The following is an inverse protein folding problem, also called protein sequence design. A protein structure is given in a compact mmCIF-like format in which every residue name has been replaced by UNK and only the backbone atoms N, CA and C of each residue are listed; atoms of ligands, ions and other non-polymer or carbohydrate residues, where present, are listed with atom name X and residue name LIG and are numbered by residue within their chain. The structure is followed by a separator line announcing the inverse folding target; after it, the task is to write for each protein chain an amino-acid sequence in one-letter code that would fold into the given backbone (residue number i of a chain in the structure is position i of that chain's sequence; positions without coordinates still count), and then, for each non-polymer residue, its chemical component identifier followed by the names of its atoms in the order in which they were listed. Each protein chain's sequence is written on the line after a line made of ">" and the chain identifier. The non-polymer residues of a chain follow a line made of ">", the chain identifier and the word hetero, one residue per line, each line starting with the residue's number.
data_IF_467622938303
#
_entry.id   IF_467622938303
#
_cell.length_a   1.000
_cell.length_b   1.000
_cell.length_c   1.000
_cell.angle_alpha   90.00
_cell.angle_beta   90.00
_cell.angle_gamma   90.00
#
_symmetry.space_group_name_H-M   'P 1'
#
loop_
_entity.id
_entity.type
_entity.pdbx_description
1 polymer ?
#
# COMPACT_ATOMS: atom_id res chain seq x y z
N UNK A 1 -11.63 -19.80 -30.53
CA UNK A 1 -11.12 -18.81 -29.66
C UNK A 1 -10.10 -19.20 -28.64
N UNK A 2 -8.71 -18.81 -28.85
CA UNK A 2 -7.66 -19.10 -27.63
C UNK A 2 -8.07 -18.53 -26.36
N UNK A 3 -7.57 -19.22 -25.47
CA UNK A 3 -8.07 -19.23 -24.24
C UNK A 3 -7.32 -17.50 -23.60
N UNK A 4 -6.67 -17.63 -24.43
CA UNK A 4 -6.18 -15.90 -24.17
C UNK A 4 -6.72 -14.75 -24.59
N UNK A 5 -7.20 -14.62 -25.53
CA UNK A 5 -7.92 -14.06 -26.44
C UNK A 5 -9.17 -13.98 -25.96
N UNK A 6 -9.65 -15.28 -25.36
CA UNK A 6 -11.58 -15.12 -24.54
C UNK A 6 -10.64 -14.42 -23.58
N UNK A 7 -9.69 -14.32 -22.45
CA UNK A 7 -9.60 -13.87 -21.30
C UNK A 7 -9.35 -12.19 -21.22
N UNK A 8 -8.66 -12.23 -22.60
CA UNK A 8 -8.66 -10.42 -22.73
C UNK A 8 -10.02 -9.83 -23.32
N UNK A 9 -10.85 -10.36 -24.01
CA UNK A 9 -12.14 -9.87 -23.69
C UNK A 9 -12.90 -9.88 -22.55
N UNK A 10 -12.95 -10.91 -21.59
CA UNK A 10 -13.26 -10.47 -20.29
C UNK A 10 -12.34 -9.47 -19.64
N UNK A 11 -11.21 -9.08 -19.35
CA UNK A 11 -10.21 -8.65 -19.08
C UNK A 11 -10.46 -6.92 -19.37
N UNK A 12 -11.35 -7.06 -20.76
CA UNK A 12 -11.50 -5.28 -21.48
C UNK A 12 -12.74 -4.73 -20.79
N UNK A 13 -13.55 -6.09 -20.06
CA UNK A 13 -14.82 -5.46 -19.96
C UNK A 13 -14.68 -4.94 -18.17
N UNK A 14 -13.93 -6.36 -17.59
CA UNK A 14 -14.01 -6.25 -16.18
C UNK A 14 -12.71 -6.37 -15.87
N UNK A 15 -12.25 -5.93 -15.96
CA UNK A 15 -10.66 -5.73 -15.92
C UNK A 15 -10.16 -4.34 -15.44
N UNK A 16 -9.12 -3.92 -14.55
CA UNK A 16 -8.55 -3.01 -14.02
C UNK A 16 -6.98 -3.27 -13.48
N UNK A 17 -6.27 -2.21 -13.99
CA UNK A 17 -5.06 -1.68 -14.11
C UNK A 17 -4.62 -0.12 -12.76
N UNK A 18 -4.34 -0.92 -11.61
CA UNK A 18 -4.75 0.07 -10.44
C UNK A 18 -3.30 0.21 -10.17
N UNK A 19 -2.36 1.68 -9.67
CA UNK A 19 -1.50 2.19 -8.92
C UNK A 19 -2.04 2.59 -7.01
N UNK A 20 -0.96 1.92 -6.55
CA UNK A 20 -1.33 2.49 -5.60
C UNK A 20 0.31 2.92 -4.23
N UNK A 21 -0.30 3.58 -3.52
CA UNK A 21 1.55 4.48 -3.17
C UNK A 21 1.47 3.39 -1.41
N UNK A 22 1.89 2.71 -1.18
CA UNK A 22 1.95 1.96 0.18
C UNK A 22 3.64 1.53 0.65
N UNK A 23 3.78 2.05 2.38
CA UNK A 23 5.25 1.91 2.49
C UNK A 23 6.19 2.71 1.95
N UNK A 24 5.95 3.90 1.82
CA UNK A 24 6.71 4.63 1.04
C UNK A 24 7.12 4.02 -0.41
N UNK A 25 6.50 3.28 -1.57
CA UNK A 25 6.27 2.77 -2.60
C UNK A 25 5.36 2.64 -3.55
N UNK A 26 5.50 2.75 -4.81
CA UNK A 26 4.28 2.72 -5.71
C UNK A 26 4.43 1.17 -6.14
N UNK A 27 2.96 0.60 -6.34
CA UNK A 27 2.81 -0.70 -6.05
C UNK A 27 1.93 -0.80 -7.63
N UNK A 28 1.79 -1.76 -8.10
CA UNK A 28 0.90 -2.36 -10.02
C UNK A 28 0.36 -3.39 -9.34
N UNK A 29 -1.06 -2.78 -9.76
CA UNK A 29 -2.01 -4.41 -9.86
C UNK A 29 -2.92 -4.39 -10.90
N UNK A 30 -2.85 -5.40 -11.45
CA UNK A 30 -3.60 -5.86 -12.33
C UNK A 30 -4.63 -6.72 -11.63
N UNK A 31 -6.32 -6.74 -11.69
CA UNK A 31 -6.91 -7.37 -11.60
C UNK A 31 -8.28 -7.41 -12.11
N UNK A 32 -9.00 -8.84 -12.14
CA UNK A 32 -10.53 -8.90 -12.58
C UNK A 32 -11.34 -9.95 -11.13
N UNK A 33 -12.63 -9.09 -11.50
CA UNK A 33 -13.59 -9.36 -10.13
C UNK A 33 -14.69 -9.51 -10.54
N UNK A 34 -15.24 -10.95 -10.31
CA UNK A 34 -16.73 -11.40 -11.11
C UNK A 34 -16.91 -12.82 -10.24
N UNK A 35 -18.35 -13.18 -10.48
CA UNK A 35 -18.81 -14.04 -9.63
C UNK A 35 -18.55 -15.12 -10.09
N UNK A 36 -18.20 -15.59 -11.80
CA UNK A 36 -17.41 -16.50 -12.06
C UNK A 36 -16.32 -17.11 -11.65
N UNK A 37 -16.07 -17.69 -10.97
CA UNK A 37 -15.18 -18.04 -10.01
C UNK A 37 -14.05 -18.90 -11.02
N UNK A 38 -14.42 -19.69 -12.24
CA UNK A 38 -13.85 -20.25 -12.95
C UNK A 38 -13.03 -19.98 -13.76
N UNK A 39 -13.72 -18.30 -14.52
CA UNK A 39 -12.92 -17.81 -15.44
C UNK A 39 -11.91 -17.27 -14.55
N UNK A 40 -11.62 -16.82 -13.26
CA UNK A 40 -11.01 -16.12 -12.46
C UNK A 40 -9.40 -17.38 -12.28
N UNK A 41 -9.89 -18.62 -12.37
CA UNK A 41 -9.15 -19.64 -12.20
C UNK A 41 -8.75 -19.90 -13.32
N UNK A 42 -8.90 -19.87 -14.89
CA UNK A 42 -8.48 -19.38 -15.82
C UNK A 42 -7.19 -18.46 -15.95
N UNK A 43 -7.68 -17.40 -15.54
CA UNK A 43 -6.47 -16.53 -15.22
C UNK A 43 -5.71 -16.59 -14.39
N UNK A 44 -5.59 -17.14 -13.18
CA UNK A 44 -4.55 -17.72 -12.83
C UNK A 44 -3.76 -18.55 -13.38
N UNK A 45 -4.19 -19.97 -13.96
CA UNK A 45 -3.58 -20.52 -14.52
C UNK A 45 -2.92 -20.09 -15.63
N UNK A 46 -3.40 -19.10 -16.45
CA UNK A 46 -2.91 -18.45 -17.73
C UNK A 46 -1.50 -17.47 -17.35
N UNK A 47 -1.95 -16.76 -16.12
CA UNK A 47 -0.45 -15.80 -16.42
C UNK A 47 -0.28 -16.45 -14.79
N UNK A 48 -0.29 -16.79 -13.60
CA UNK A 48 -0.42 -17.25 -12.25
C UNK A 48 -1.13 -15.64 -11.37
N UNK A 49 -0.41 -15.41 -10.26
CA UNK A 49 -1.13 -14.73 -9.66
C UNK A 49 -1.87 -15.23 -8.44
N UNK A 50 -2.78 -14.53 -7.71
CA UNK A 50 -3.75 -14.97 -6.29
C UNK A 50 -4.69 -14.74 -6.87
N UNK A 51 -5.92 -15.38 -6.22
CA UNK A 51 -7.24 -15.50 -6.24
C UNK A 51 -7.74 -15.42 -4.96
N UNK A 52 -8.68 -14.36 -4.35
CA UNK A 52 -9.21 -13.85 -3.38
C UNK A 52 -10.68 -13.97 -3.89
N UNK A 53 -11.57 -14.97 -2.67
CA UNK A 53 -12.74 -15.47 -2.81
C UNK A 53 -13.52 -14.78 -1.93
N UNK A 54 -14.27 -13.59 -1.81
CA UNK A 54 -15.11 -12.86 -0.70
C UNK A 54 -16.55 -13.52 -0.55
N UNK A 55 -16.92 -14.25 0.09
CA UNK A 55 -18.11 -14.76 0.61
C UNK A 55 -19.25 -13.29 1.16
N UNK A 56 -20.26 -12.97 0.76
CA UNK A 56 -20.95 -11.92 1.43
C UNK A 56 -21.91 -12.30 2.40
N UNK A 57 -21.93 -11.63 3.46
CA UNK A 57 -22.79 -11.85 5.14
C UNK A 57 -23.90 -11.74 4.91
N UNK A 58 -24.34 -10.82 3.54
CA UNK A 58 -25.88 -11.13 3.26
C UNK A 58 -26.76 -12.58 2.73
N UNK A 59 -28.09 -12.76 3.68
CA UNK A 59 -28.57 -13.82 3.47
C UNK A 59 -28.41 -13.81 1.22
N UNK A 60 -28.79 -13.95 0.32
CA UNK A 60 -28.53 -13.84 -1.12
C UNK A 60 -27.70 -13.15 -1.52
N UNK A 61 -26.90 -12.85 -0.89
CA UNK A 61 -25.51 -12.40 -1.65
C UNK A 61 -24.60 -12.77 -2.55
N UNK A 62 -24.67 -12.93 -3.84
CA UNK A 62 -23.57 -13.54 -4.75
C UNK A 62 -22.27 -13.80 -3.95
N UNK A 63 -21.48 -14.79 -4.57
CA UNK A 63 -20.04 -14.78 -4.39
C UNK A 63 -19.28 -14.05 -5.16
N UNK A 64 -18.12 -12.99 -4.87
CA UNK A 64 -17.39 -12.66 -5.53
C UNK A 64 -16.30 -12.71 -5.42
N UNK A 65 -15.43 -13.46 -6.90
CA UNK A 65 -13.81 -13.34 -6.86
C UNK A 65 -13.18 -12.58 -6.97
N UNK A 66 -11.79 -12.26 -7.04
CA UNK A 66 -11.07 -11.56 -7.38
C UNK A 66 -9.58 -12.33 -7.37
N UNK A 67 -9.39 -12.34 -9.17
CA UNK A 67 -7.80 -12.32 -9.13
C UNK A 67 -7.38 -11.31 -9.55
N UNK A 68 -5.96 -11.32 -8.92
CA UNK A 68 -5.06 -10.18 -8.94
C UNK A 68 -3.50 -11.13 -9.41
N UNK A 69 -2.92 -9.92 -9.94
CA UNK A 69 -1.14 -9.90 -10.03
C UNK A 69 -0.85 -8.67 -9.72
N UNK A 70 0.62 -8.79 -9.09
CA UNK A 70 0.96 -7.64 -8.97
C UNK A 70 2.34 -7.16 -9.17
N UNK A 71 2.87 -5.79 -9.47
CA UNK A 71 4.22 -5.39 -9.60
C UNK A 71 4.98 -6.46 -10.87
N UNK A 72 6.51 -7.17 -11.03
CA UNK A 72 7.05 -7.62 -12.05
C UNK A 72 6.39 -8.83 -12.11
N UNK A 73 5.42 -9.55 -11.27
CA UNK A 73 4.59 -10.63 -11.78
C UNK A 73 3.50 -10.40 -12.94
N UNK A 74 3.43 -9.77 -13.12
CA UNK A 74 2.55 -9.06 -14.07
C UNK A 74 2.60 -8.66 -15.62
N UNK A 75 4.00 -8.89 -15.87
CA UNK A 75 4.79 -8.54 -17.09
C UNK A 75 4.30 -9.31 -18.28
N UNK A 76 4.35 -10.85 -17.95
CA UNK A 76 3.79 -11.26 -19.19
C UNK A 76 2.64 -11.27 -19.43
N UNK A 77 0.98 -11.03 -18.55
CA UNK A 77 0.24 -10.30 -18.67
C UNK A 77 -0.07 -8.85 -19.24
N UNK A 78 0.97 -7.92 -19.21
CA UNK A 78 0.77 -6.77 -19.29
C UNK A 78 1.17 -6.76 -21.07
N UNK A 79 2.44 -7.68 -21.19
CA UNK A 79 3.05 -7.65 -22.67
C UNK A 79 1.90 -8.25 -23.44
N UNK A 80 1.15 -9.51 -23.61
CA UNK A 80 0.34 -9.91 -24.12
C UNK A 80 -1.28 -8.82 -23.99
N UNK A 81 -1.59 -7.99 -23.64
CA UNK A 81 -2.62 -7.17 -22.93
C UNK A 81 -2.08 -5.65 -23.99
N UNK A 82 -0.81 -5.46 -24.01
CA UNK A 82 -0.20 -4.22 -24.76
C UNK A 82 -0.60 -4.56 -25.94
N UNK A 83 -0.75 -5.78 -26.34
CA UNK A 83 -0.63 -6.43 -28.45
C UNK A 83 -1.95 -6.54 -28.26
N UNK A 84 -2.87 -7.01 -27.75
CA UNK A 84 -4.29 -8.18 -27.87
C UNK A 84 -5.40 -7.03 -27.19
N UNK A 85 -4.88 -6.34 -25.92
CA UNK A 85 -6.08 -5.25 -25.49
C UNK A 85 -6.91 -4.87 -26.45
N UNK A 86 -8.47 -4.32 -26.71
CA UNK A 86 -8.88 -3.31 -27.64
C UNK A 86 -9.28 -2.21 -26.67
N UNK A 87 -9.47 -2.04 -25.49
CA UNK A 87 -9.68 -0.59 -24.85
C UNK A 87 -8.15 -0.62 -23.55
N UNK A 88 -8.24 0.56 -23.78
CA UNK A 88 -7.03 1.03 -22.53
C UNK A 88 -5.78 0.85 -22.80
N UNK A 89 -5.36 0.72 -24.02
CA UNK A 89 -3.85 0.00 -24.39
C UNK A 89 -2.98 1.25 -23.54
N UNK A 90 -2.58 2.63 -24.00
CA UNK A 90 -2.28 3.40 -23.53
C UNK A 90 -1.93 3.05 -21.87
N UNK A 91 -2.84 2.97 -20.86
CA UNK A 91 -3.14 2.44 -19.38
C UNK A 91 -2.23 1.19 -19.19
N UNK A 92 -2.27 0.39 -20.19
CA UNK A 92 -1.68 -0.56 -19.98
C UNK A 92 -0.03 -0.59 -20.62
N UNK A 93 0.34 0.34 -21.35
CA UNK A 93 1.77 0.63 -21.94
C UNK A 93 2.36 0.89 -21.30
N UNK A 94 1.80 2.08 -20.34
CA UNK A 94 2.15 2.69 -19.27
C UNK A 94 2.41 1.46 -17.64
N UNK A 95 1.44 1.34 -17.39
CA UNK A 95 1.70 -0.21 -16.75
C UNK A 95 2.82 -1.19 -16.89
N UNK A 96 3.21 -1.55 -18.10
CA UNK A 96 3.87 -2.31 -18.37
C UNK A 96 5.37 -1.92 -18.18
N UNK A 97 5.37 -0.42 -18.48
CA UNK A 97 6.97 0.28 -18.50
C UNK A 97 7.10 0.62 -16.59
N UNK A 98 5.93 0.66 -16.49
CA UNK A 98 6.23 0.83 -14.73
C UNK A 98 6.22 -0.91 -14.23
N UNK A 99 5.86 -1.91 -14.90
CA UNK A 99 6.04 -3.12 -13.99
C UNK A 99 7.57 -3.62 -14.18
N UNK A 100 7.97 -3.34 -15.61
CA UNK A 100 9.67 -3.47 -15.52
C UNK A 100 10.61 -2.67 -15.11
N UNK A 101 10.28 -1.51 -14.77
CA UNK A 101 10.69 -0.68 -14.01
C UNK A 101 11.03 -0.98 -12.31
N UNK A 102 9.74 -1.72 -12.07
CA UNK A 102 9.93 -2.40 -10.31
C UNK A 102 10.96 -3.83 -10.54
N UNK A 103 10.58 -4.12 -11.72
CA UNK A 103 11.60 -5.69 -11.91
C UNK A 103 13.28 -5.50 -11.95
N UNK A 104 13.78 -4.36 -11.95
CA UNK A 104 15.01 -3.88 -11.82
C UNK A 104 15.02 -4.20 -9.93
N UNK A 105 14.68 -3.81 -9.41
CA UNK A 105 14.73 -3.82 -7.71
C UNK A 105 13.71 -5.26 -7.23
N UNK A 106 13.24 -6.01 -8.39
CA UNK A 106 12.93 -7.56 -7.58
C UNK A 106 14.08 -8.21 -7.13
N UNK A 107 14.87 -8.39 -6.51
CA UNK A 107 16.10 -9.32 -6.03
C UNK A 107 15.35 -10.51 -5.71
N UNK A 108 15.76 -11.39 -5.84
CA UNK A 108 15.23 -12.95 -5.14
C UNK A 108 16.22 -13.10 -3.79
N UNK A 109 15.18 -13.35 -2.58
CA UNK A 109 15.53 -13.63 -1.09
C UNK A 109 15.42 -11.99 -0.70
N UNK A 110 16.14 -10.61 -1.13
CA UNK A 110 16.01 -9.56 -0.49
C UNK A 110 14.75 -8.89 0.16
N UNK A 111 13.84 -8.15 0.99
CA UNK A 111 12.64 -7.54 0.99
C UNK A 111 12.75 -6.24 0.48
N UNK A 112 12.40 -6.72 -1.11
CA UNK A 112 11.44 -5.38 -1.23
C UNK A 112 11.84 -4.02 -1.02
N UNK A 113 12.70 -3.74 -1.20
CA UNK A 113 13.09 -2.18 -1.40
C UNK A 113 14.30 -1.61 -0.25
N UNK A 114 14.48 -2.36 0.90
CA UNK A 114 15.32 -2.31 1.77
C UNK A 114 16.66 -2.59 1.49
N UNK A 115 17.68 -1.74 1.52
CA UNK A 115 19.15 -2.30 1.84
C UNK A 115 19.38 -2.26 3.43
N UNK A 116 19.01 -3.55 4.22
CA UNK A 116 19.13 -3.65 5.50
C UNK A 116 20.64 -3.12 6.25
N UNK A 117 21.66 -3.57 5.38
CA UNK A 117 23.06 -3.53 5.65
C UNK A 117 23.43 -2.07 5.18
N UNK A 118 23.43 -1.29 4.13
CA UNK A 118 23.66 -0.05 3.76
C UNK A 118 22.42 1.15 4.11
N UNK A 119 21.26 0.83 4.42
CA UNK A 119 20.38 2.44 4.87
C UNK A 119 20.33 2.99 4.18
N UNK A 120 20.55 2.80 2.57
CA UNK A 120 20.10 3.62 1.57
C UNK A 120 18.64 2.95 0.73
N UNK A 121 17.88 3.59 -0.26
CA UNK A 121 16.92 3.23 -1.16
C UNK A 121 17.37 2.79 -2.01
N UNK A 122 17.13 2.22 -2.92
CA UNK A 122 17.63 1.31 -3.80
C UNK A 122 16.91 1.99 -5.40
N UNK A 123 16.28 3.03 -5.41
CA UNK A 123 15.52 3.69 -6.16
C UNK A 123 16.36 4.88 -6.99
N UNK A 124 16.40 4.97 -7.85
CA UNK A 124 17.59 6.14 -7.90
C UNK A 124 16.34 7.48 -8.40
N UNK A 125 17.29 8.79 -8.86
CA UNK A 125 15.75 9.78 -8.64
C UNK A 125 15.13 9.49 -9.91
N UNK A 126 16.21 9.42 -11.17
CA UNK A 126 15.30 8.82 -12.33
C UNK A 126 14.20 7.92 -12.39
N UNK A 127 14.26 7.00 -11.45
CA UNK A 127 13.55 5.79 -11.49
C UNK A 127 12.16 6.41 -10.93
N UNK A 128 12.71 7.22 -9.64
CA UNK A 128 11.31 7.62 -9.02
C UNK A 128 10.51 8.52 -9.95
N UNK A 129 11.10 9.75 -10.55
CA UNK A 129 10.44 10.62 -11.58
C UNK A 129 9.40 9.94 -12.29
N UNK A 130 10.44 9.27 -12.79
CA UNK A 130 9.54 7.72 -13.90
C UNK A 130 8.65 7.55 -13.82
N UNK A 131 7.86 6.78 -12.28
CA UNK A 131 7.28 6.39 -11.73
C UNK A 131 6.32 7.05 -11.73
N UNK A 132 6.42 8.22 -11.34
CA UNK A 132 5.67 9.02 -10.83
C UNK A 132 4.62 9.51 -12.22
N UNK A 133 5.87 10.16 -13.17
CA UNK A 133 5.18 10.12 -14.37
C UNK A 133 4.04 9.27 -14.77
N UNK A 134 4.49 8.07 -14.69
CA UNK A 134 3.93 7.02 -15.55
C UNK A 134 2.25 6.66 -14.56
N UNK A 135 2.47 6.86 -13.64
CA UNK A 135 1.56 7.06 -12.23
C UNK A 135 0.46 7.77 -12.58
N UNK A 136 0.92 9.07 -12.55
CA UNK A 136 0.09 10.20 -13.21
C UNK A 136 -0.73 9.87 -14.95
N UNK A 137 -0.09 9.41 -15.63
CA UNK A 137 -0.29 9.14 -16.87
C UNK A 137 -1.27 8.17 -17.06
N UNK A 138 -0.97 6.71 -15.95
CA UNK A 138 -2.47 6.04 -15.72
C UNK A 138 -3.70 6.47 -15.42
N UNK A 139 -3.49 7.82 -14.00
CA UNK A 139 -4.20 8.12 -13.66
C UNK A 139 -5.58 8.92 -14.15
N UNK A 140 -4.46 10.00 -15.38
CA UNK A 140 -5.31 10.85 -16.50
C UNK A 140 -6.40 10.02 -17.49
N UNK A 141 -5.50 8.69 -17.58
CA UNK A 141 -6.91 7.78 -17.91
C UNK A 141 -7.54 6.51 -17.92
N UNK A 142 -7.47 6.94 -16.51
CA UNK A 142 -8.65 6.01 -15.70
C UNK A 142 -10.23 6.40 -15.95
N UNK A 143 -10.70 8.15 -16.16
CA UNK A 143 -11.72 8.40 -16.80
C UNK A 143 -12.61 8.99 -15.43
N UNK A 144 -13.74 9.38 -15.28
CA UNK A 144 -14.40 9.81 -14.38
C UNK A 144 -14.97 9.17 -13.49
N UNK A 145 -14.59 7.88 -13.73
CA UNK A 145 -15.15 6.91 -12.48
C UNK A 145 -14.08 6.39 -11.93
N UNK A 146 -12.92 6.94 -11.73
CA UNK A 146 -11.98 6.94 -10.95
C UNK A 146 -12.24 7.26 -9.11
N UNK A 147 -12.75 6.32 -8.06
CA UNK A 147 -12.86 7.11 -6.91
C UNK A 147 -11.98 7.66 -5.81
N UNK A 148 -11.38 8.52 -6.75
CA UNK A 148 -10.04 9.73 -6.56
C UNK A 148 -10.91 10.31 -5.78
N UNK A 149 -10.09 11.04 -4.56
CA UNK A 149 -10.00 12.55 -4.00
C UNK A 149 -8.67 13.19 -4.89
N UNK A 150 -9.54 14.28 -5.70
CA UNK A 150 -7.88 15.08 -6.50
C UNK A 150 -7.17 15.51 -5.46
N UNK A 151 -7.30 15.70 -3.85
CA UNK A 151 -6.49 16.31 -3.33
C UNK A 151 -5.56 15.45 -2.89
N UNK A 152 -5.23 14.15 -3.05
CA UNK A 152 -4.32 13.43 -3.00
C UNK A 152 -3.01 13.87 -3.20
N UNK A 153 -2.22 14.56 -3.31
CA UNK A 153 -0.79 14.58 -3.05
C UNK A 153 0.02 13.57 -3.08
N UNK A 154 0.61 13.06 -3.73
CA UNK A 154 1.15 12.20 -3.66
C UNK A 154 3.10 13.28 -3.37
N UNK A 155 2.94 13.24 -2.19
CA UNK A 155 4.12 14.18 -1.30
C UNK A 155 5.77 13.36 -2.02
N UNK A 156 6.17 13.70 -3.00
CA UNK A 156 6.84 13.14 -4.13
C UNK A 156 8.52 14.12 -3.37
N UNK A 157 8.27 14.50 -2.54
CA UNK A 157 9.37 15.07 -1.43
C UNK A 157 9.46 13.76 -0.44
N UNK A 158 8.77 12.52 -0.41
CA UNK A 158 9.46 11.24 0.60
C UNK A 158 10.79 11.06 -0.13
N UNK A 159 12.04 11.93 -0.72
CA UNK A 159 12.91 11.87 0.30
C UNK A 159 12.99 12.05 1.48
N UNK A 160 13.22 11.58 2.52
CA UNK A 160 13.69 11.59 3.64
C UNK A 160 13.65 12.86 4.39
N UNK A 161 12.38 13.42 4.74
CA UNK A 161 12.73 15.08 4.57
C UNK A 161 11.99 14.89 6.68
N UNK A 162 13.24 14.35 7.16
CA UNK A 162 13.32 14.90 9.02
C UNK A 162 12.83 16.05 8.80
N UNK A 163 11.18 16.09 9.69
CA UNK A 163 10.98 17.10 9.65
C UNK A 163 12.26 17.92 10.62
N UNK A 164 11.91 19.68 10.42
CA UNK A 164 13.01 19.88 10.84
C UNK A 164 13.42 19.85 12.29
N UNK A 165 14.71 20.04 12.72
CA UNK A 165 14.85 19.62 14.03
C UNK A 165 13.90 19.86 15.55
N UNK A 166 13.43 21.41 14.95
CA UNK A 166 12.53 22.24 15.85
C UNK A 166 11.08 21.36 15.77
N UNK A 167 10.55 20.42 15.36
CA UNK A 167 9.67 19.95 15.29
C UNK A 167 9.37 18.33 15.64
N UNK A 168 10.11 17.98 16.42
CA UNK A 168 10.67 16.52 16.77
C UNK A 168 10.18 16.82 17.80
N UNK A 169 9.47 15.75 18.82
CA UNK A 169 9.37 15.70 20.52
C UNK A 169 10.48 15.28 21.04
N UNK A 170 10.60 16.54 22.17
CA UNK A 170 12.03 16.68 22.79
C UNK A 170 12.01 15.38 23.89
N UNK A 171 12.91 14.79 24.73
CA UNK A 171 12.82 13.62 25.56
C UNK A 171 11.82 14.41 26.59
N UNK A 172 11.82 15.62 26.99
CA UNK A 172 11.24 16.02 28.45
C UNK A 172 9.31 15.83 27.58
N UNK A 173 8.97 16.23 26.76
CA UNK A 173 7.41 16.27 26.42
C UNK A 173 7.22 14.45 26.39
N UNK A 174 8.22 13.55 25.63
CA UNK A 174 8.11 11.99 25.54
C UNK A 174 7.79 11.73 26.98
N UNK A 175 8.43 12.05 27.75
CA UNK A 175 8.69 11.18 29.15
C UNK A 175 7.57 11.72 30.09
N UNK A 176 7.19 13.16 30.06
CA UNK A 176 5.86 13.85 29.96
C UNK A 176 4.44 12.84 30.19
N UNK A 177 4.73 12.93 28.95
CA UNK A 177 2.87 12.45 27.91
C UNK A 177 3.46 11.16 27.75
N UNK A 178 3.88 10.16 27.96
CA UNK A 178 4.38 9.08 27.47
C UNK A 178 4.55 7.98 29.12
N UNK A 179 5.57 8.29 29.82
CA UNK A 179 5.61 7.98 30.79
C UNK A 179 5.06 7.98 32.04
N UNK A 180 5.31 9.37 32.20
CA UNK A 180 4.73 10.14 33.64
C UNK A 180 2.83 10.00 33.08
N UNK A 181 2.39 10.54 32.38
CA UNK A 181 1.06 10.63 31.76
C UNK A 181 0.31 9.83 31.59
N UNK A 182 1.06 8.52 31.17
CA UNK A 182 0.55 7.34 30.62
C UNK A 182 -0.36 7.63 29.26
N UNK A 183 -0.13 8.68 28.77
CA UNK A 183 -1.37 8.74 27.70
C UNK A 183 -0.30 7.47 25.97
N UNK A 184 -1.48 7.17 25.42
CA UNK A 184 -0.77 6.31 24.38
C UNK A 184 -0.16 6.91 22.94
N UNK A 185 0.95 6.55 22.43
CA UNK A 185 1.42 6.94 21.35
C UNK A 185 0.44 7.61 20.32
N UNK A 186 -0.35 7.19 19.94
CA UNK A 186 -1.21 7.61 19.48
C UNK A 186 -1.83 9.58 20.47
N UNK A 187 -2.30 9.63 21.07
CA UNK A 187 -2.90 10.63 22.24
C UNK A 187 -1.46 11.57 22.05
N UNK A 188 -0.49 11.06 22.04
CA UNK A 188 0.54 11.98 22.17
C UNK A 188 1.02 12.70 21.07
N UNK A 189 0.74 11.51 19.55
CA UNK A 189 0.59 11.79 18.28
C UNK A 189 -0.48 13.26 18.11
N UNK A 190 -1.46 13.06 18.51
CA UNK A 190 -2.18 14.04 18.56
C UNK A 190 -2.36 15.27 19.19
N UNK A 191 -1.99 15.33 21.15
CA UNK A 191 -1.44 16.30 21.42
C UNK A 191 -0.03 16.87 20.87
N UNK A 192 0.44 16.37 19.96
CA UNK A 192 2.07 17.02 19.48
C UNK A 192 1.93 17.61 17.90
N UNK A 193 0.65 17.40 17.35
CA UNK A 193 0.42 17.65 16.09
C UNK A 193 1.54 16.83 15.43
N UNK A 194 1.96 15.24 15.06
CA UNK A 194 2.72 15.22 14.39
C UNK A 194 2.13 13.30 14.14
N UNK A 195 2.76 12.07 13.62
CA UNK A 195 2.52 10.84 13.44
C UNK A 195 3.06 10.42 14.72
N UNK A 196 2.40 8.63 14.72
CA UNK A 196 2.43 7.51 15.82
C UNK A 196 3.95 7.39 15.29
N UNK A 197 4.34 7.47 13.87
CA UNK A 197 5.80 6.83 13.86
C UNK A 197 7.10 7.70 14.28
N UNK A 198 6.59 9.31 14.15
CA UNK A 198 7.43 9.98 14.53
C UNK A 198 7.76 10.28 16.20
N UNK A 199 6.39 9.62 17.78
CA UNK A 199 6.62 9.47 18.47
C UNK A 199 7.07 7.98 18.95
N UNK A 200 7.39 7.33 17.95
CA UNK A 200 8.00 5.71 18.76
C UNK A 200 9.60 6.31 18.44
N UNK A 201 9.66 7.08 16.75
CA UNK A 201 11.10 7.37 16.30
C UNK A 201 12.00 7.64 17.82
N UNK A 202 11.18 9.14 18.47
CA UNK A 202 11.53 9.35 19.39
C UNK A 202 11.91 8.83 20.52
N UNK A 203 10.87 8.24 21.39
CA UNK A 203 11.17 7.02 22.43
C UNK A 203 12.77 6.18 22.17
N UNK A 204 12.78 6.00 20.80
CA UNK A 204 14.41 4.61 20.68
C UNK A 204 14.93 5.76 20.42
N UNK A 205 15.01 6.95 20.00
CA UNK A 205 16.25 8.18 19.94
C UNK A 205 16.63 8.98 21.32
N UNK A 206 15.85 8.71 22.28
CA UNK A 206 15.97 9.29 23.71
C UNK A 206 15.81 7.97 24.74
N UNK A 207 15.98 6.43 24.35
CA UNK A 207 16.11 5.43 24.88
C UNK A 207 14.95 5.37 26.29
N UNK A 208 13.96 5.56 26.00
CA UNK A 208 12.35 5.50 26.11
C UNK A 208 11.56 4.08 25.97
N UNK A 209 11.75 3.26 26.80
CA UNK A 209 11.10 1.98 26.46
C UNK A 209 10.13 2.02 25.80
N UNK A 210 9.61 1.26 24.92
CA UNK A 210 8.21 0.66 24.46
C UNK A 210 7.20 0.16 25.79
N UNK A 211 6.46 0.45 26.15
CA UNK A 211 5.28 -0.31 26.57
C UNK A 211 4.76 -1.85 25.97
N UNK A 212 4.76 -2.91 26.63
CA UNK A 212 4.39 -4.32 26.26
C UNK A 212 2.89 -4.11 26.29
N UNK A 213 2.20 -4.55 24.92
CA UNK A 213 0.92 -5.03 24.96
C UNK A 213 0.09 -5.37 26.68
N UNK A 214 0.38 -6.50 27.31
CA UNK A 214 -0.12 -6.17 28.53
C UNK A 214 0.21 -5.38 29.48
N UNK A 215 1.12 -4.30 29.23
CA UNK A 215 1.28 -2.90 30.38
C UNK A 215 0.76 -1.90 29.59
N UNK A 216 0.19 -2.05 28.42
CA UNK A 216 -0.81 -1.12 27.38
C UNK A 216 -2.07 -1.11 28.06
N UNK A 217 -2.17 -2.66 27.68
CA UNK A 217 -3.84 -2.91 28.33
C UNK A 217 -4.28 -2.53 29.58
N UNK A 218 -3.36 -3.27 30.55
CA UNK A 218 -3.53 -2.61 32.19
C UNK A 218 -3.63 -1.23 32.33
N UNK A 219 -2.61 -0.49 31.46
CA UNK A 219 -2.77 1.25 31.62
C UNK A 219 -4.23 1.35 30.93
N UNK A 220 -5.40 1.72 30.42
CA UNK A 220 -6.39 1.49 29.18
C UNK A 220 -7.51 1.29 30.00
N UNK A 221 -7.25 0.49 31.21
CA UNK A 221 -8.17 -0.66 32.06
C UNK A 221 -8.23 0.51 32.73
N UNK A 222 -7.31 0.73 33.37
CA UNK A 222 -7.07 1.85 34.88
C UNK A 222 -7.41 2.92 34.79
N UNK A 223 -7.19 3.63 33.27
CA UNK A 223 -7.78 4.92 33.07
C UNK A 223 -8.86 5.14 32.70
N UNK A 224 -10.00 3.93 32.24
CA UNK A 224 -11.02 3.84 32.09
C UNK A 224 -12.44 3.12 33.32
N UNK A 225 -11.13 2.80 34.67
CA UNK A 225 -12.07 2.32 35.72
C UNK A 225 -12.56 3.93 36.71
N UNK A 226 -11.73 4.87 36.07
CA UNK A 226 -11.37 6.34 36.72
C UNK A 226 -11.46 5.96 38.72
N UNK A 227 -10.88 6.97 39.30
CA UNK A 227 -10.34 7.09 40.55
C UNK A 227 -11.71 6.85 41.64
N UNK A 228 -12.58 5.93 41.42
CA UNK A 228 -13.87 5.51 42.23
C UNK A 228 -14.26 4.18 42.40
N UNK A 229 -13.35 3.46 42.27
CA UNK A 229 -14.06 2.17 42.72
C UNK A 229 -13.12 1.07 43.58
N UNK A 230 -13.21 1.56 44.40
CA UNK A 230 -12.84 0.34 45.54
C UNK A 230 -13.99 1.16 46.92
N UNK A 231 -14.70 0.10 47.14
CA UNK A 231 -15.51 0.25 48.19
C UNK A 231 -15.72 -1.00 49.41
#
# INVERSE_FOLDING_TARGET
>A
MDTKSYLMGVFDGEGSVNTYYQRGRWTLQVSVTMAAIEILELFRETWGGNLHIRKRKTAGGLTLGQWYIGSSKAIPFLEYAATNGMWRRRRVECALELARNMAKYTIPGVRKGINISQGGSFLTPEDHTLRERLVLEMRSLAGARSRFDPNFQADSTATATRLPAAARPTREQLVTMYATQQMSMREVADALGCSVGVVRSGLHEHGIPLRGHAEAARIFRARRAGPGTTT
#
